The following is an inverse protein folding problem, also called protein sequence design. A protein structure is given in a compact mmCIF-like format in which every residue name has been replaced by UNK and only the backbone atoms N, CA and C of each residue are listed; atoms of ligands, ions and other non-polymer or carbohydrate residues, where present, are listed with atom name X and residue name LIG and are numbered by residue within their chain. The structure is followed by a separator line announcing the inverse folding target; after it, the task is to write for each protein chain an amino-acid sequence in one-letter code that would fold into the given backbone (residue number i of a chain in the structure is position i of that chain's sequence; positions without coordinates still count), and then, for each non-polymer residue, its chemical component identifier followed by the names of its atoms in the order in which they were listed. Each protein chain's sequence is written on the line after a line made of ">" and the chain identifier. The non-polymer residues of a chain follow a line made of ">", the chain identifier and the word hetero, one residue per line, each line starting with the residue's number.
data_IF_461719280047
#
_entry.id   IF_461719280047
#
_cell.length_a   1.000
_cell.length_b   1.000
_cell.length_c   1.000
_cell.angle_alpha   90.00
_cell.angle_beta   90.00
_cell.angle_gamma   90.00
#
_symmetry.space_group_name_H-M   'P 1'
#
loop_
_entity.id
_entity.type
_entity.pdbx_description
1 polymer ?
#
# COMPACT_ATOMS: atom_id res chain seq x y z
N UNK A 1 3.48 13.75 -6.26
CA UNK A 1 4.47 12.97 -6.20
C UNK A 1 4.18 12.00 -7.75
N UNK A 2 5.43 11.83 -8.38
CA UNK A 2 5.82 11.46 -9.54
C UNK A 2 5.65 9.86 -9.48
N UNK A 3 4.66 8.46 -10.00
CA UNK A 3 4.33 7.44 -10.24
C UNK A 3 5.57 6.82 -10.96
N UNK A 4 6.32 7.45 -12.13
CA UNK A 4 6.38 7.00 -13.17
C UNK A 4 7.92 6.45 -13.06
N UNK A 5 8.37 4.69 -13.06
CA UNK A 5 9.29 4.30 -12.52
C UNK A 5 8.95 2.88 -12.07
N UNK A 6 9.63 1.85 -11.46
CA UNK A 6 10.10 0.60 -11.49
C UNK A 6 9.97 0.61 -9.64
N UNK A 7 8.94 -0.02 -8.91
CA UNK A 7 8.64 -0.17 -7.51
C UNK A 7 8.50 -1.59 -7.46
N UNK A 8 9.44 -2.48 -6.94
CA UNK A 8 8.91 -3.70 -6.35
C UNK A 8 8.43 -4.23 -5.07
N UNK A 9 7.05 -4.49 -4.93
CA UNK A 9 6.64 -5.20 -3.90
C UNK A 9 7.65 -5.79 -2.91
N UNK A 10 8.29 -6.17 -1.77
CA UNK A 10 9.43 -6.31 -1.04
C UNK A 10 8.74 -6.97 -0.02
N UNK A 11 9.40 -8.35 0.11
CA UNK A 11 8.90 -9.08 0.75
C UNK A 11 9.37 -8.87 2.79
N UNK A 12 8.83 -9.14 3.68
CA UNK A 12 9.00 -8.80 5.20
C UNK A 12 9.38 -10.75 5.51
N UNK A 13 10.75 -10.01 5.72
CA UNK A 13 11.80 -11.26 6.35
C UNK A 13 11.48 -11.70 7.94
N UNK A 14 11.25 -13.15 7.96
CA UNK A 14 11.45 -13.18 9.79
C UNK A 14 12.26 -14.72 9.80
N UNK A 15 12.83 -14.86 10.89
CA UNK A 15 13.91 -15.65 11.50
C UNK A 15 13.36 -15.69 12.66
N UNK A 16 13.08 -17.20 12.75
CA UNK A 16 12.78 -18.10 14.16
C UNK A 16 10.98 -17.71 14.23
N UNK A 17 9.99 -16.96 13.83
CA UNK A 17 8.66 -16.85 13.62
C UNK A 17 9.00 -15.10 13.99
N UNK A 18 9.94 -14.75 13.93
CA UNK A 18 10.31 -12.93 14.20
C UNK A 18 10.51 -12.40 13.33
N UNK A 19 9.97 -11.10 12.72
CA UNK A 19 10.27 -9.95 11.79
C UNK A 19 11.82 -10.04 12.03
N UNK A 20 12.84 -10.03 11.26
CA UNK A 20 13.99 -10.30 10.74
C UNK A 20 14.64 -8.73 9.90
N UNK A 21 14.82 -8.07 11.23
CA UNK A 21 15.13 -6.14 10.76
C UNK A 21 16.00 -6.37 10.04
N UNK A 22 17.06 -6.93 10.42
CA UNK A 22 18.95 -6.70 10.13
C UNK A 22 18.40 -7.42 8.89
N UNK A 23 17.87 -8.16 8.33
CA UNK A 23 17.34 -8.77 7.30
C UNK A 23 17.04 -7.65 5.92
N UNK A 24 15.87 -7.35 6.58
CA UNK A 24 14.92 -6.47 6.00
C UNK A 24 15.78 -4.90 5.41
N UNK A 25 16.55 -4.74 6.21
CA UNK A 25 17.46 -3.51 6.29
C UNK A 25 18.44 -3.80 5.32
N UNK A 26 19.17 -5.00 5.31
CA UNK A 26 20.10 -5.38 4.20
C UNK A 26 19.63 -5.77 3.14
N UNK A 27 18.15 -5.93 2.44
CA UNK A 27 17.87 -6.24 1.45
C UNK A 27 17.60 -4.54 1.04
N UNK A 28 16.71 -4.17 1.93
CA UNK A 28 16.83 -2.67 1.28
C UNK A 28 18.07 -1.97 0.70
N UNK A 29 19.04 -1.76 1.65
CA UNK A 29 20.42 -1.31 0.73
C UNK A 29 20.53 -2.21 -0.52
N UNK A 30 20.04 -3.43 -0.54
CA UNK A 30 20.50 -3.96 -2.20
C UNK A 30 19.56 -3.54 -3.04
N UNK A 31 18.38 -3.45 -2.94
CA UNK A 31 17.78 -2.68 -3.64
C UNK A 31 17.89 -1.14 -3.93
N UNK A 32 18.06 0.10 -2.96
CA UNK A 32 18.31 1.15 -3.27
C UNK A 32 19.68 1.19 -4.15
N UNK A 33 20.22 0.47 -4.03
CA UNK A 33 21.84 0.64 -4.80
C UNK A 33 21.52 0.30 -6.58
N UNK A 34 20.42 0.25 -6.70
CA UNK A 34 20.07 -0.46 -8.24
C UNK A 34 18.82 1.47 -8.50
N UNK A 35 19.07 0.92 -10.04
CA UNK A 35 18.10 2.54 -10.65
C UNK A 35 16.51 2.56 -10.18
N UNK A 36 15.97 1.58 -9.05
CA UNK A 36 14.46 1.19 -9.06
C UNK A 36 14.44 2.79 -8.36
N UNK A 37 13.06 3.43 -8.51
CA UNK A 37 12.25 4.29 -8.42
C UNK A 37 12.13 4.46 -6.67
N UNK A 38 11.59 3.16 -6.00
CA UNK A 38 11.63 3.22 -4.84
C UNK A 38 11.06 1.88 -4.38
N UNK A 39 10.21 1.66 -3.13
CA UNK A 39 10.28 0.48 -2.82
C UNK A 39 8.33 0.70 -2.23
N UNK A 40 7.35 -0.66 -2.80
CA UNK A 40 5.98 -1.27 -2.04
C UNK A 40 6.70 -1.90 -0.76
N UNK A 41 6.43 -1.66 0.76
CA UNK A 41 6.20 -2.09 1.65
C UNK A 41 5.05 -2.38 1.85
N UNK A 42 4.40 -3.76 2.84
CA UNK A 42 3.41 -3.70 3.50
C UNK A 42 2.25 -4.03 2.41
N UNK A 43 2.25 -4.70 1.24
CA UNK A 43 1.81 -5.33 -0.26
C UNK A 43 1.59 -6.47 -0.18
N UNK A 44 0.39 -7.50 -1.34
CA UNK A 44 0.18 -8.66 -0.80
C UNK A 44 2.10 -9.76 -0.61
N UNK A 45 2.99 -9.13 -1.52
CA UNK A 45 4.16 -9.57 -0.99
C UNK A 45 4.50 -9.64 -0.01
N UNK A 46 4.54 -8.38 0.71
CA UNK A 46 4.82 -8.44 2.19
C UNK A 46 3.93 -8.93 3.13
N UNK A 47 3.40 -9.96 3.12
CA UNK A 47 2.24 -10.64 3.50
C UNK A 47 1.51 -9.97 4.34
N UNK A 48 1.35 -8.52 4.40
CA UNK A 48 0.79 -7.59 5.41
C UNK A 48 -0.54 -8.03 6.18
N UNK A 49 -1.52 -8.80 5.87
CA UNK A 49 -2.63 -9.15 6.37
C UNK A 49 -2.36 -10.31 7.26
N UNK A 50 -0.76 -10.73 7.35
CA UNK A 50 -0.49 -11.64 8.45
C UNK A 50 0.56 -11.30 9.33
N UNK A 51 0.13 -9.72 9.44
CA UNK A 51 1.60 -8.89 10.48
C UNK A 51 0.34 -8.07 11.78
N UNK A 52 1.34 -8.17 12.69
CA UNK A 52 0.14 -6.88 13.43
C UNK A 52 0.63 -6.05 13.40
N UNK A 53 0.32 -4.80 14.24
CA UNK A 53 0.22 -3.62 13.87
C UNK A 53 1.97 -2.84 14.86
N UNK A 54 2.13 -3.61 15.58
CA UNK A 54 3.67 -3.27 15.72
C UNK A 54 4.65 -3.92 14.71
N UNK A 55 4.28 -5.08 14.52
CA UNK A 55 5.18 -6.06 13.51
C UNK A 55 5.36 -5.24 11.90
N UNK A 56 3.75 -4.28 11.59
CA UNK A 56 4.14 -3.44 10.64
C UNK A 56 4.69 -2.17 11.05
N UNK A 57 4.28 -1.95 11.68
CA UNK A 57 5.04 -0.49 12.25
C UNK A 57 6.58 -0.63 12.18
N UNK A 58 7.56 -1.55 12.51
CA UNK A 58 8.68 -2.12 12.59
C UNK A 58 9.15 -1.97 11.00
N UNK A 59 8.14 -2.87 10.29
CA UNK A 59 8.64 -3.00 9.19
C UNK A 59 9.23 -1.49 8.51
N UNK A 60 7.60 -0.44 8.47
CA UNK A 60 7.66 1.04 8.26
C UNK A 60 9.20 1.75 8.07
N UNK A 61 9.41 1.52 9.51
CA UNK A 61 10.63 1.98 10.41
C UNK A 61 11.88 1.42 9.64
N UNK A 62 12.15 0.10 9.50
CA UNK A 62 13.03 -0.55 9.10
C UNK A 62 13.22 0.52 8.07
N UNK A 63 12.16 0.24 6.31
CA UNK A 63 12.35 0.30 5.42
C UNK A 63 12.26 2.06 5.43
N UNK A 64 11.91 2.65 5.81
CA UNK A 64 12.09 3.59 5.82
C UNK A 64 13.79 4.56 6.10
N UNK A 65 14.18 4.22 7.00
CA UNK A 65 15.33 4.49 7.93
C UNK A 65 16.58 3.81 6.46
N UNK A 66 16.24 3.27 5.28
CA UNK A 66 17.14 2.50 4.37
C UNK A 66 16.47 2.76 2.92
N UNK A 67 15.22 4.04 3.05
CA UNK A 67 15.27 4.18 1.44
C UNK A 67 15.71 5.67 1.78
N UNK A 68 16.32 5.84 0.90
CA UNK A 68 17.09 7.54 0.96
C UNK A 68 15.90 8.48 0.35
N UNK A 69 15.83 9.52 1.09
CA UNK A 69 14.83 10.53 0.72
C UNK A 69 14.25 10.83 -0.72
N UNK A 70 15.13 10.88 -1.53
CA UNK A 70 14.90 10.97 -3.53
C UNK A 70 14.55 9.65 -4.40
N UNK A 71 14.65 8.65 -3.13
CA UNK A 71 13.43 7.44 -3.54
C UNK A 71 11.88 7.60 -2.93
N UNK A 72 11.13 6.99 -3.35
CA UNK A 72 9.67 6.84 -2.84
C UNK A 72 9.62 5.47 -2.00
N UNK A 73 8.90 5.67 -0.70
CA UNK A 73 8.13 4.80 0.00
C UNK A 73 6.59 4.51 -0.01
N UNK A 74 6.44 3.93 -0.47
CA UNK A 74 5.02 3.23 -0.75
C UNK A 74 4.65 2.54 0.02
N UNK A 75 3.54 2.26 1.22
CA UNK A 75 3.21 1.45 2.27
C UNK A 75 1.82 1.25 2.04
N UNK A 76 1.31 -0.60 1.61
CA UNK A 76 0.29 -1.33 2.15
C UNK A 76 -0.01 -0.80 3.36
N UNK A 77 -1.87 0.03 3.66
CA UNK A 77 -2.09 -0.10 4.58
C UNK A 77 -3.91 -0.22 4.48
N UNK A 78 -3.84 -0.83 3.80
CA UNK A 78 -5.79 -1.76 3.32
C UNK A 78 -6.41 -2.32 4.61
N UNK A 79 -6.80 -2.13 5.63
CA UNK A 79 -7.55 -3.06 6.51
C UNK A 79 -8.99 -3.03 5.52
N UNK A 80 -9.96 -4.18 6.76
CA UNK A 80 -11.30 -4.44 5.81
C UNK A 80 -12.50 -3.39 6.05
N UNK A 81 -11.84 -2.31 7.37
CA UNK A 81 -12.96 -1.83 7.62
C UNK A 81 -12.11 -0.11 6.83
N UNK A 82 -13.35 0.76 6.33
CA UNK A 82 -12.74 2.37 6.35
C UNK A 82 -11.68 2.80 7.63
N UNK A 83 -12.49 2.67 8.35
CA UNK A 83 -11.65 3.69 9.56
C UNK A 83 -10.47 2.87 10.10
N UNK A 84 -10.56 1.60 9.98
CA UNK A 84 -9.39 0.97 10.62
C UNK A 84 -7.86 1.34 9.20
N UNK A 85 -8.26 1.12 7.72
CA UNK A 85 -7.71 1.93 6.42
C UNK A 85 -7.34 3.50 6.73
N UNK A 86 -8.39 4.00 7.31
CA UNK A 86 -7.64 5.16 7.57
C UNK A 86 -6.84 5.52 9.24
N UNK A 87 -6.83 4.89 10.07
CA UNK A 87 -6.19 4.93 11.29
C UNK A 87 -4.65 4.10 10.67
N UNK A 88 -4.54 3.04 9.76
CA UNK A 88 -3.59 2.50 9.57
C UNK A 88 -2.65 3.87 8.20
N UNK A 89 -3.24 4.38 7.93
CA UNK A 89 -2.84 5.39 6.29
C UNK A 89 -2.23 6.30 7.36
N UNK A 90 -2.77 7.17 8.43
CA UNK A 90 -2.24 7.88 9.15
C UNK A 90 -0.66 7.47 10.17
N UNK A 91 -1.15 6.11 10.84
CA UNK A 91 0.05 5.41 11.04
C UNK A 91 1.27 5.39 10.08
N UNK A 92 1.42 5.19 9.09
CA UNK A 92 1.88 5.28 7.92
C UNK A 92 2.94 5.89 7.44
N UNK A 93 2.50 7.39 7.20
CA UNK A 93 2.27 8.44 7.08
C UNK A 93 3.10 9.46 8.36
N UNK A 94 2.81 8.85 9.70
CA UNK A 94 3.37 9.39 10.58
C UNK A 94 5.20 8.96 10.68
N UNK A 95 5.26 7.52 10.04
CA UNK A 95 6.20 6.62 10.34
C UNK A 95 7.06 6.78 8.73
N UNK A 96 6.99 7.88 7.98
CA UNK A 96 7.46 8.37 7.05
C UNK A 96 7.07 7.89 5.50
N UNK A 97 5.79 7.16 5.05
CA UNK A 97 4.95 6.63 3.67
C UNK A 97 5.47 8.37 3.10
N UNK A 98 5.64 7.66 1.89
CA UNK A 98 5.83 8.80 1.14
C UNK A 98 3.94 9.01 0.20
N UNK A 99 3.63 7.66 0.04
CA UNK A 99 2.21 7.15 -0.36
C UNK A 99 1.85 6.17 0.35
N UNK A 100 0.58 5.89 0.40
CA UNK A 100 -0.13 4.69 0.76
C UNK A 100 -0.77 3.90 -0.25
N UNK A 101 -0.92 2.90 -0.60
CA UNK A 101 -1.44 1.93 -1.14
C UNK A 101 -2.43 1.00 -0.75
N UNK A 102 -3.89 1.27 -1.31
CA UNK A 102 -5.05 1.00 -0.43
C UNK A 102 -5.63 0.00 -1.56
N UNK A 103 -5.53 -1.27 -1.05
CA UNK A 103 -6.50 -2.65 -1.53
C UNK A 103 -7.36 -2.66 -1.12
N UNK A 104 -8.52 -2.91 -1.92
CA UNK A 104 -9.75 -3.39 -2.32
C UNK A 104 -10.12 -4.12 -0.98
N UNK A 105 -10.91 -3.70 -0.07
CA UNK A 105 -11.65 -4.70 0.92
C UNK A 105 -11.97 -5.72 0.34
N UNK A 106 -12.37 -7.21 1.04
CA UNK A 106 -12.09 -8.17 -0.02
C UNK A 106 -13.58 -9.39 1.28
N UNK A 107 -13.17 -9.19 2.20
CA UNK A 107 -14.19 -10.35 3.04
C UNK A 107 -15.36 -10.35 2.83
N UNK A 108 -16.30 -9.19 2.59
CA UNK A 108 -17.42 -9.15 2.35
C UNK A 108 -17.93 -9.07 0.84
N UNK A 109 -17.12 -9.50 0.23
CA UNK A 109 -17.52 -9.36 -1.12
C UNK A 109 -18.31 -8.92 -2.05
N UNK A 110 -19.71 -9.33 -2.15
CA UNK A 110 -21.00 -9.79 -2.48
C UNK A 110 -21.91 -8.47 -1.81
N UNK A 111 -21.39 -7.42 -1.01
CA UNK A 111 -21.60 -6.05 -0.49
C UNK A 111 -20.44 -4.67 -1.06
N UNK A 112 -19.78 -5.37 -1.51
CA UNK A 112 -18.49 -4.19 -2.27
C UNK A 112 -19.49 -3.48 -3.28
N UNK A 113 -20.29 -2.95 -3.83
CA UNK A 113 -21.01 -2.58 -4.92
C UNK A 113 -19.83 -1.20 -5.24
N UNK A 114 -19.72 -0.37 -6.25
CA UNK A 114 -19.12 0.58 -6.83
C UNK A 114 -19.46 1.57 -5.86
N UNK A 115 -20.30 2.08 -5.38
CA UNK A 115 -21.06 3.23 -4.92
C UNK A 115 -19.86 2.82 -3.08
N UNK A 116 -19.97 1.49 -2.71
CA UNK A 116 -19.43 1.33 -1.29
C UNK A 116 -17.64 1.43 -1.19
N UNK A 117 -17.33 0.54 -2.64
CA UNK A 117 -15.86 1.13 -2.82
C UNK A 117 -15.72 2.78 -3.05
N UNK A 118 -16.24 3.06 -3.62
CA UNK A 118 -16.33 4.76 -3.72
C UNK A 118 -15.95 5.77 -2.64
N UNK A 119 -16.86 5.19 -1.85
CA UNK A 119 -17.26 6.22 -0.50
C UNK A 119 -15.68 5.23 0.19
N UNK A 120 -15.64 4.64 0.35
CA UNK A 120 -14.39 3.69 0.89
C UNK A 120 -13.18 4.68 0.72
N UNK A 121 -12.91 4.36 -0.80
CA UNK A 121 -11.15 5.58 -1.42
C UNK A 121 -11.90 6.86 -1.25
N UNK A 122 -12.15 7.50 -1.06
CA UNK A 122 -13.00 9.10 -0.47
C UNK A 122 -12.56 9.25 0.68
N UNK A 123 -13.32 8.42 1.45
CA UNK A 123 -13.15 8.81 2.81
C UNK A 123 -11.70 8.49 3.42
N UNK A 124 -10.70 7.34 2.62
CA UNK A 124 -9.69 7.32 3.36
C UNK A 124 -8.78 8.37 2.57
N UNK A 125 -8.83 8.75 1.17
CA UNK A 125 -7.92 9.96 0.81
C UNK A 125 -8.40 11.24 1.09
N UNK A 126 -9.47 11.31 1.94
CA UNK A 126 -9.95 12.98 2.82
C UNK A 126 -9.10 13.14 3.95
N UNK A 127 -9.03 11.60 4.69
CA UNK A 127 -8.32 11.60 6.02
C UNK A 127 -6.76 11.21 5.99
N UNK A 128 -6.51 11.48 4.60
CA UNK A 128 -4.94 10.79 4.51
C UNK A 128 -4.30 11.71 4.38
N UNK A 129 -3.38 12.03 5.01
CA UNK A 129 -1.64 12.97 5.01
C UNK A 129 -1.09 12.67 4.19
N UNK A 130 -1.07 12.12 2.96
CA UNK A 130 -0.26 11.62 2.25
C UNK A 130 -1.17 11.16 0.65
N UNK A 131 0.01 11.02 -0.45
CA UNK A 131 -1.35 10.38 -1.85
C UNK A 131 -1.68 9.24 -1.55
N UNK A 132 -2.60 8.89 -1.97
CA UNK A 132 -3.18 7.64 -1.99
C UNK A 132 -3.12 7.01 -3.52
N UNK A 133 -2.54 5.68 -3.48
CA UNK A 133 -2.55 4.79 -4.95
C UNK A 133 -4.22 3.71 -4.77
N UNK A 134 -4.62 3.64 -5.29
CA UNK A 134 -5.77 2.51 -5.63
C UNK A 134 -4.87 1.56 -5.93
N UNK A 135 -5.41 0.53 -5.12
CA UNK A 135 -4.41 -1.53 -5.22
C UNK A 135 -5.61 -2.53 -5.94
N UNK A 136 -5.75 -2.60 -7.08
CA UNK A 136 -6.88 -3.43 -7.72
C UNK A 136 -5.94 -5.04 -8.10
N UNK A 137 -6.84 -5.79 -7.22
CA UNK A 137 -6.01 -7.03 -7.39
C UNK A 137 -6.99 -8.01 -7.32
N UNK A 138 -8.05 -8.26 -8.53
CA UNK A 138 -9.25 -9.36 -8.21
C UNK A 138 -9.09 -10.38 -7.98
N UNK A 139 -8.01 -11.23 -8.78
CA UNK A 139 -7.08 -12.45 -8.62
C UNK A 139 -7.11 -12.99 -7.09
N UNK A 140 -6.56 -11.85 -6.08
CA UNK A 140 -6.41 -12.14 -4.86
C UNK A 140 -7.89 -11.56 -4.37
N UNK A 141 -8.57 -11.08 -4.28
CA UNK A 141 -9.37 -10.05 -3.35
C UNK A 141 -10.79 -11.08 -3.64
N UNK A 142 -11.30 -11.10 -5.09
CA UNK A 142 -12.60 -11.48 -5.80
C UNK A 142 -13.21 -10.47 -5.94
N UNK A 143 -12.40 -9.10 -5.91
CA UNK A 143 -13.24 -7.76 -5.79
C UNK A 143 -12.58 -6.78 -7.36
N UNK A 144 -13.29 -6.31 -8.07
CA UNK A 144 -12.16 -5.14 -8.99
C UNK A 144 -13.01 -3.97 -8.95
N UNK A 145 -12.20 -2.90 -8.65
CA UNK A 145 -12.93 -1.74 -9.06
C UNK A 145 -13.31 -1.18 -10.65
N UNK A 146 -14.76 -1.14 -10.95
CA UNK A 146 -14.75 -1.00 -12.05
C UNK A 146 -14.45 0.12 -12.36
N UNK A 147 -14.17 0.25 -14.16
CA UNK A 147 -13.95 1.19 -14.71
C UNK A 147 -14.68 2.45 -13.99
N UNK A 148 -16.13 2.47 -13.82
CA UNK A 148 -16.65 4.29 -13.62
C UNK A 148 -16.44 4.11 -12.65
N UNK A 149 -16.15 3.59 -10.91
CA UNK A 149 -15.70 3.93 -10.49
C UNK A 149 -13.92 4.42 -9.93
N UNK A 150 -13.27 4.09 -10.94
CA UNK A 150 -12.09 4.56 -11.09
C UNK A 150 -12.01 5.75 -11.81
N UNK A 151 -12.71 6.14 -13.13
CA UNK A 151 -12.82 7.52 -13.52
C UNK A 151 -13.32 8.42 -12.49
N UNK A 152 -14.65 8.21 -11.38
CA UNK A 152 -14.93 8.97 -10.11
C UNK A 152 -13.60 9.28 -9.49
N UNK A 153 -13.22 8.52 -9.25
CA UNK A 153 -11.41 7.98 -7.80
C UNK A 153 -10.74 9.22 -8.41
N UNK A 154 -10.26 9.13 -9.57
CA UNK A 154 -9.00 9.97 -10.35
C UNK A 154 -9.48 11.24 -10.34
N UNK A 155 -10.64 11.82 -10.16
CA UNK A 155 -11.02 12.90 -9.73
C UNK A 155 -10.77 13.48 -8.78
N UNK A 156 -10.22 12.81 -7.48
CA UNK A 156 -10.14 13.31 -6.17
C UNK A 156 -8.74 13.32 -5.97
N UNK A 157 -8.22 14.63 -5.67
CA UNK A 157 -6.77 15.83 -5.53
C UNK A 157 -5.51 14.56 -5.04
N UNK A 158 -6.41 14.08 -4.02
CA UNK A 158 -5.11 13.16 -2.96
C UNK A 158 -5.14 11.67 -3.65
N UNK A 159 -5.77 11.42 -4.72
CA UNK A 159 -5.77 9.82 -5.30
C UNK A 159 -4.94 9.84 -6.43
N UNK A 160 -3.68 9.71 -6.57
CA UNK A 160 -2.58 9.68 -7.55
C UNK A 160 -2.29 9.27 -8.33
N UNK A 161 -2.88 7.90 -8.51
CA UNK A 161 -2.82 6.71 -9.64
C UNK A 161 -3.53 5.31 -8.69
N UNK A 162 -3.30 4.31 -9.81
CA UNK A 162 -3.60 2.72 -9.52
C UNK A 162 -2.86 1.57 -10.21
N UNK A 163 -2.33 0.87 -9.18
CA UNK A 163 -2.08 -0.34 -8.94
C UNK A 163 -2.90 -1.48 -9.26
N UNK A 164 -2.60 -2.03 -10.77
CA UNK A 164 -3.82 -2.72 -11.61
C UNK A 164 -3.20 -4.25 -11.58
N UNK A 165 -3.53 -5.06 -11.25
CA UNK A 165 -2.42 -6.12 -11.05
C UNK A 165 -3.49 -7.54 -11.95
N UNK A 166 -4.68 -7.25 -12.43
CA UNK A 166 -5.21 -8.18 -13.43
C UNK A 166 -4.31 -8.48 -14.67
N UNK A 167 -5.18 -9.38 -15.53
CA UNK A 167 -4.14 -9.43 -17.28
C UNK A 167 -4.86 -8.82 -18.19
N UNK A 168 -6.09 -7.71 -18.23
CA UNK A 168 -6.45 -7.06 -18.55
C UNK A 168 -5.77 -5.51 -19.14
N UNK A 169 -5.65 -5.39 -20.94
CA UNK A 169 -4.70 -4.32 -20.74
C UNK A 169 -5.43 -3.23 -21.56
#
# INVERSE_FOLDING_TARGET
>A
MDLRGIFPPIPTPFRSDRLDVDALGSNCDRWMSTALRGLVALGSNGEAPLLDEEESDRVIETVRAHVPIERSLIIGVARESTIGTIRATTRAADLGADAVLVRTPWFFKKLLTDEALIAHYEAVADASPVPVIIYNFAALTGVSVSLAAVVQLASHPNIIGMKESGTDI
#
